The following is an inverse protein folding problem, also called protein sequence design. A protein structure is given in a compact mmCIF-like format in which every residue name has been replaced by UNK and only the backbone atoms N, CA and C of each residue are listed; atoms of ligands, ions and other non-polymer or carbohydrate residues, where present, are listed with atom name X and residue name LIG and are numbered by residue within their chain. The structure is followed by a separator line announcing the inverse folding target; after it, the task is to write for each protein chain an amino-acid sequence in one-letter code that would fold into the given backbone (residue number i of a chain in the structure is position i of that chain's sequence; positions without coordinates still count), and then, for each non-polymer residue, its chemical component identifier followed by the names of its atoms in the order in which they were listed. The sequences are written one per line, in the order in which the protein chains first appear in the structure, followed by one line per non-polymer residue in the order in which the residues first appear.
data_IF_624447235480
#
_entry.id   IF_624447235480
#
_cell.length_a   1.000
_cell.length_b   1.000
_cell.length_c   1.000
_cell.angle_alpha   90.00
_cell.angle_beta   90.00
_cell.angle_gamma   90.00
#
_symmetry.space_group_name_H-M   'P 1'
#
loop_
_entity.id
_entity.type
_entity.pdbx_description
1 polymer ?
#
# COMPACT_ATOMS: atom_id res chain seq x y z
N UNK A 1 -24.95 1.01 2.17
CA UNK A 1 -24.18 0.20 2.14
C UNK A 1 -23.04 0.50 4.13
N UNK A 2 -23.54 -0.28 4.90
CA UNK A 2 -22.89 -0.38 6.18
C UNK A 2 -21.52 -1.18 5.96
N UNK A 3 -20.24 -0.57 6.02
CA UNK A 3 -19.07 -1.37 5.94
C UNK A 3 -18.99 -2.30 7.61
N UNK A 4 -18.83 -3.41 7.30
CA UNK A 4 -18.49 -4.35 8.04
C UNK A 4 -17.26 -4.82 8.44
N UNK A 5 -16.33 -4.87 10.12
CA UNK A 5 -15.18 -5.08 9.80
C UNK A 5 -14.93 -6.08 10.20
N UNK A 6 -15.87 -7.32 9.89
CA UNK A 6 -15.53 -8.51 9.92
C UNK A 6 -15.61 -9.10 8.22
N UNK A 7 -15.65 -8.44 7.19
CA UNK A 7 -15.22 -8.41 6.03
C UNK A 7 -13.41 -7.99 5.80
N UNK A 8 -12.83 -7.36 7.07
CA UNK A 8 -11.56 -7.40 6.72
C UNK A 8 -10.60 -7.78 7.84
N UNK A 9 -11.87 -9.02 8.37
CA UNK A 9 -11.05 -9.71 9.72
C UNK A 9 -10.67 -9.25 11.07
N UNK A 10 -11.62 -8.16 11.40
CA UNK A 10 -11.55 -6.90 12.64
C UNK A 10 -12.68 -7.82 13.55
N UNK A 11 -12.66 -8.03 14.39
CA UNK A 11 -14.22 -8.24 15.20
C UNK A 11 -13.63 -6.68 16.69
N UNK A 12 -13.03 -6.44 16.72
CA UNK A 12 -12.88 -5.03 17.47
C UNK A 12 -12.27 -3.94 16.69
N UNK A 13 -13.21 -2.77 16.96
CA UNK A 13 -12.89 -1.53 16.14
C UNK A 13 -13.11 -0.21 17.09
N UNK A 14 -13.10 -0.49 18.13
CA UNK A 14 -13.38 0.29 19.10
C UNK A 14 -12.43 0.42 20.29
N UNK A 15 -11.69 -0.54 20.55
CA UNK A 15 -10.70 -0.15 21.98
C UNK A 15 -9.25 -0.70 21.00
N UNK A 16 -8.31 -0.32 21.85
CA UNK A 16 -7.22 -0.55 21.60
C UNK A 16 -6.49 -2.16 22.33
N UNK A 17 -5.79 -2.76 21.34
CA UNK A 17 -5.05 -4.03 21.93
C UNK A 17 -4.55 -3.89 23.17
N UNK A 18 -3.61 -2.91 23.33
CA UNK A 18 -2.79 -2.73 24.34
C UNK A 18 -4.11 -2.55 25.68
N UNK A 19 -5.29 -1.93 25.43
CA UNK A 19 -6.49 -2.17 27.27
C UNK A 19 -6.75 -3.24 27.37
N UNK A 20 -7.13 -4.00 25.97
CA UNK A 20 -7.95 -4.86 26.02
C UNK A 20 -7.31 -6.67 25.95
N UNK A 21 -6.05 -6.72 25.59
CA UNK A 21 -5.16 -7.69 25.49
C UNK A 21 -5.80 -9.04 24.71
N UNK A 22 -4.78 -9.81 24.32
CA UNK A 22 -6.04 -11.23 23.26
C UNK A 22 -4.64 -11.20 22.39
N UNK A 23 -5.21 -11.19 21.39
CA UNK A 23 -4.76 -11.47 19.40
C UNK A 23 -5.47 -10.45 18.75
N UNK A 24 -3.66 -9.50 18.86
CA UNK A 24 -3.81 -8.42 18.10
C UNK A 24 -4.17 -8.19 16.98
N UNK A 25 -4.21 -9.66 15.81
CA UNK A 25 -5.18 -9.53 14.50
C UNK A 25 -6.42 -9.28 14.47
N UNK A 26 -6.89 -9.43 15.51
CA UNK A 26 -8.65 -8.91 15.46
C UNK A 26 -8.63 -7.69 15.76
N UNK A 27 -7.41 -6.54 16.07
CA UNK A 27 -7.65 -5.11 16.40
C UNK A 27 -7.70 -4.33 15.29
N UNK A 28 -8.44 -3.12 15.43
CA UNK A 28 -8.62 -2.46 14.28
C UNK A 28 -7.20 -1.26 14.66
N UNK A 29 -7.30 -1.29 16.20
CA UNK A 29 -5.97 -0.07 16.69
C UNK A 29 -5.10 -0.89 17.90
N UNK A 30 -4.66 -0.52 17.46
CA UNK A 30 -3.46 -0.68 18.51
C UNK A 30 -3.44 -0.83 20.05
N UNK A 31 -3.50 0.84 19.84
CA UNK A 31 -3.97 2.02 21.07
C UNK A 31 -5.30 2.59 20.63
N UNK A 32 -5.61 3.26 21.67
CA UNK A 32 -6.62 4.50 21.28
C UNK A 32 -6.28 5.46 19.70
N UNK A 33 -5.45 5.21 18.98
CA UNK A 33 -5.27 6.25 17.46
C UNK A 33 -4.86 5.05 16.75
N UNK A 34 -3.40 4.73 16.97
CA UNK A 34 -2.71 4.05 16.41
C UNK A 34 -3.21 2.52 15.66
N UNK A 35 -3.05 2.25 14.15
CA UNK A 35 -4.08 0.98 13.45
C UNK A 35 -3.32 0.12 14.22
N UNK A 36 -3.16 -1.14 14.01
CA UNK A 36 -2.11 -2.50 14.10
C UNK A 36 -1.73 -2.54 12.80
N UNK A 37 -0.83 -3.64 12.69
CA UNK A 37 -0.21 -4.23 11.56
C UNK A 37 -0.66 -4.35 10.46
N UNK A 38 -2.18 -5.33 10.71
CA UNK A 38 -3.30 -5.58 9.78
C UNK A 38 -3.78 -4.96 9.28
N UNK A 39 -4.21 -3.61 10.04
CA UNK A 39 -4.96 -2.19 9.41
C UNK A 39 -3.75 -1.78 8.10
N UNK A 40 -2.04 -1.83 8.78
CA UNK A 40 -1.51 -1.06 7.70
C UNK A 40 -1.32 -1.73 6.49
N UNK A 41 -1.46 -3.30 6.39
CA UNK A 41 -1.46 -4.16 5.54
C UNK A 41 -2.28 -3.79 4.13
N UNK A 42 -3.59 -3.34 4.97
CA UNK A 42 -4.73 -3.46 3.97
C UNK A 42 -4.46 -2.03 3.30
N UNK A 43 -4.41 -1.12 4.15
CA UNK A 43 -3.87 0.66 3.80
C UNK A 43 -2.99 0.48 2.70
N UNK A 44 -1.64 -0.40 2.63
CA UNK A 44 -0.87 -0.52 1.87
C UNK A 44 -1.47 -0.88 0.45
N UNK A 45 -1.95 -1.91 0.04
CA UNK A 45 -2.33 -2.07 -0.62
C UNK A 45 -3.65 -1.18 -1.64
N UNK A 46 -4.27 -0.57 -0.90
CA UNK A 46 -4.99 0.47 -2.00
C UNK A 46 -4.03 1.96 -1.94
N UNK A 47 -2.63 1.97 -0.86
CA UNK A 47 -1.89 2.68 -1.51
C UNK A 47 -1.06 3.21 -2.66
N UNK A 48 -0.57 1.17 -2.89
CA UNK A 48 0.20 1.39 -4.39
C UNK A 48 -0.73 1.03 -5.21
N UNK A 49 -2.15 1.09 -5.11
CA UNK A 49 -3.30 0.84 -6.54
C UNK A 49 -3.23 2.34 -6.60
N UNK A 50 -2.93 3.12 -5.62
CA UNK A 50 -2.91 4.89 -5.55
C UNK A 50 -1.96 5.53 -6.50
N UNK A 51 -0.74 4.71 -5.82
CA UNK A 51 0.39 5.91 -6.62
C UNK A 51 1.19 5.20 -7.87
N UNK A 52 0.93 6.00 -9.00
CA UNK A 52 1.27 5.09 -10.05
C UNK A 52 2.84 4.94 -9.84
N UNK A 53 3.16 3.65 -10.28
CA UNK A 53 4.97 3.14 -10.42
C UNK A 53 5.09 4.04 -11.67
N UNK A 54 6.70 4.31 -11.44
CA UNK A 54 7.59 5.52 -11.65
C UNK A 54 7.84 5.37 -13.38
N UNK A 55 7.52 3.90 -13.85
CA UNK A 55 7.90 2.82 -15.07
C UNK A 55 8.04 3.93 -15.98
N UNK A 56 6.93 4.70 -16.43
CA UNK A 56 7.18 5.72 -17.80
C UNK A 56 8.41 6.44 -17.57
N UNK A 57 9.35 6.65 -16.60
CA UNK A 57 10.89 7.38 -17.38
C UNK A 57 11.51 6.74 -17.26
N UNK A 58 11.69 5.08 -16.73
CA UNK A 58 12.98 4.65 -17.25
C UNK A 58 12.43 3.89 -18.86
N UNK A 59 11.25 3.87 -19.01
CA UNK A 59 10.79 3.59 -20.41
C UNK A 59 11.47 4.81 -21.75
N UNK A 60 11.03 6.07 -21.20
CA UNK A 60 11.71 7.09 -22.17
C UNK A 60 12.87 7.68 -22.18
N UNK A 61 13.60 7.16 -20.92
CA UNK A 61 15.23 6.49 -21.05
C UNK A 61 16.06 6.11 -22.23
N UNK A 62 15.61 4.75 -21.77
CA UNK A 62 15.84 3.54 -22.81
C UNK A 62 15.45 3.96 -24.16
N UNK A 63 14.35 4.01 -24.47
CA UNK A 63 14.07 4.86 -25.85
C UNK A 63 14.86 5.95 -26.39
N UNK A 64 14.80 7.04 -25.50
CA UNK A 64 15.78 7.64 -26.21
C UNK A 64 17.62 7.38 -26.02
N UNK A 65 17.88 6.22 -25.25
CA UNK A 65 19.41 5.92 -25.97
C UNK A 65 19.13 5.11 -27.21
N UNK A 66 18.23 4.02 -27.03
CA UNK A 66 18.09 3.55 -28.56
C UNK A 66 18.06 4.59 -29.84
N UNK A 67 17.12 6.00 -29.47
CA UNK A 67 16.90 6.38 -30.45
C UNK A 67 18.35 7.46 -31.19
N UNK A 68 19.14 7.89 -30.18
CA UNK A 68 20.53 8.28 -29.93
C UNK A 68 21.23 7.12 -30.65
N UNK A 69 21.66 6.08 -30.04
CA UNK A 69 22.57 4.95 -30.76
C UNK A 69 22.02 4.51 -32.34
N UNK A 70 21.11 4.84 -32.60
CA UNK A 70 20.82 4.40 -34.13
C UNK A 70 21.35 5.11 -34.87
N UNK A 71 21.05 6.98 -34.22
CA UNK A 71 21.35 8.08 -35.28
C UNK A 71 23.30 8.26 -35.25
N UNK A 72 23.64 7.95 -34.18
CA UNK A 72 25.25 7.46 -34.04
C UNK A 72 25.79 6.75 -35.35
N UNK A 73 25.13 5.74 -35.24
CA UNK A 73 25.63 4.44 -36.76
C UNK A 73 24.99 4.67 -38.18
N UNK A 74 24.38 5.79 -38.15
CA UNK A 74 24.06 6.75 -39.98
C UNK A 74 24.72 7.45 -40.14
N UNK A 75 25.59 7.71 -39.24
CA UNK A 75 26.52 9.69 -39.41
C UNK A 75 28.29 9.42 -39.51
#
# INVERSE_FOLDING_TARGET
MRLNPATYGFSNVTQGFLDAGGNVNDYMFFDDIHPTAAVHEILRQSATEAVPEPVSMVGFGVLALVIARRRSRCS
#
